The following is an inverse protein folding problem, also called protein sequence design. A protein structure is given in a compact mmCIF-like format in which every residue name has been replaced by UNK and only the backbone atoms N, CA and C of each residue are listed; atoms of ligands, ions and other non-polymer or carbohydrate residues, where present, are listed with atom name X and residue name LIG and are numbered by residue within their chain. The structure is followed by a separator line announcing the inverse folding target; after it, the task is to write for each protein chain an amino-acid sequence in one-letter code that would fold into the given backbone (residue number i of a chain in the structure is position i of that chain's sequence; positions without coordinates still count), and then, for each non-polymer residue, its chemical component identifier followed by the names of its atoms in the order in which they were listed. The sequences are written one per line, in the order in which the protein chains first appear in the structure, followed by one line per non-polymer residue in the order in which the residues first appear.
data_IF_921695392349
#
_entry.id   IF_921695392349
#
_cell.length_a   1.000
_cell.length_b   1.000
_cell.length_c   1.000
_cell.angle_alpha   90.00
_cell.angle_beta   90.00
_cell.angle_gamma   90.00
#
_symmetry.space_group_name_H-M   'P 1'
#
loop_
_entity.id
_entity.type
_entity.pdbx_description
1 polymer ?
#
# COMPACT_ATOMS: atom_id res chain seq x y z
N UNK A 1 -0.36 -27.19 20.59
CA UNK A 1 0.81 -26.93 19.47
C UNK A 1 -0.57 -26.87 18.02
N UNK A 2 -0.98 -28.40 18.03
CA UNK A 2 -1.70 -28.22 16.67
C UNK A 2 -2.96 -27.58 16.35
N UNK A 3 -4.01 -27.26 17.93
CA UNK A 3 -5.21 -26.63 17.25
C UNK A 3 -4.68 -25.38 17.26
N UNK A 4 -3.91 -24.59 17.79
CA UNK A 4 -3.51 -22.98 17.72
C UNK A 4 -3.45 -22.80 16.94
N UNK A 5 -3.07 -23.39 15.21
CA UNK A 5 -3.03 -22.89 14.14
C UNK A 5 -4.67 -22.60 13.82
N UNK A 6 -5.49 -23.64 13.43
CA UNK A 6 -7.11 -23.42 13.45
C UNK A 6 -7.97 -22.56 14.63
N UNK A 7 -7.37 -22.47 15.80
CA UNK A 7 -8.01 -21.12 16.52
C UNK A 7 -7.46 -19.55 16.00
N UNK A 8 -6.31 -19.69 15.62
CA UNK A 8 -5.98 -18.16 15.33
C UNK A 8 -6.52 -17.67 14.46
N UNK A 9 -6.75 -18.72 13.45
CA UNK A 9 -7.46 -18.59 11.65
C UNK A 9 -9.09 -18.09 12.14
N UNK A 10 -9.23 -18.82 13.23
CA UNK A 10 -11.16 -18.75 13.23
C UNK A 10 -11.20 -17.75 14.08
N UNK A 11 -10.20 -17.12 15.22
CA UNK A 11 -10.59 -16.23 15.75
C UNK A 11 -9.82 -14.78 14.98
N UNK A 12 -9.48 -14.75 14.04
CA UNK A 12 -9.24 -13.93 13.14
C UNK A 12 -10.04 -13.34 12.00
N UNK A 13 -10.71 -14.67 11.98
CA UNK A 13 -11.57 -14.51 10.73
C UNK A 13 -12.99 -14.22 11.10
N UNK A 14 -13.40 -14.20 12.43
CA UNK A 14 -14.45 -13.94 13.02
C UNK A 14 -14.41 -12.19 13.30
N UNK A 15 -13.17 -12.12 13.75
CA UNK A 15 -12.98 -10.33 13.75
C UNK A 15 -13.21 -9.79 12.43
N UNK A 16 -12.67 -10.04 11.62
CA UNK A 16 -12.80 -9.34 10.17
C UNK A 16 -14.18 -9.28 9.95
N UNK A 17 -14.91 -10.55 10.04
CA UNK A 17 -16.59 -10.74 9.56
C UNK A 17 -17.19 -9.91 10.39
N UNK A 18 -17.17 -10.11 11.59
CA UNK A 18 -17.08 -8.85 13.01
C UNK A 18 -17.10 -7.67 12.56
N UNK A 19 -15.91 -7.18 12.16
CA UNK A 19 -15.82 -5.59 12.04
C UNK A 19 -16.27 -4.85 10.62
N UNK A 20 -16.22 -6.01 9.65
CA UNK A 20 -16.76 -5.81 8.26
C UNK A 20 -18.84 -5.72 8.44
N UNK A 21 -19.23 -6.12 9.60
CA UNK A 21 -20.66 -6.39 9.98
C UNK A 21 -20.68 -4.61 10.93
N UNK A 22 -19.99 -4.91 11.44
CA UNK A 22 -20.10 -3.46 12.71
C UNK A 22 -20.25 -2.32 11.61
N UNK A 23 -18.82 -1.97 10.44
CA UNK A 23 -18.96 -0.93 9.80
C UNK A 23 -20.45 -1.15 8.54
N UNK A 24 -20.53 -2.13 8.43
CA UNK A 24 -21.85 -1.95 7.25
C UNK A 24 -23.04 -1.59 7.94
N UNK A 25 -23.30 -1.76 9.57
CA UNK A 25 -24.59 -1.77 10.21
C UNK A 25 -24.37 -0.33 11.07
N UNK A 26 -23.25 0.07 11.24
CA UNK A 26 -22.76 1.19 12.22
C UNK A 26 -21.71 2.14 11.49
N UNK A 27 -21.39 2.58 10.45
CA UNK A 27 -21.06 3.09 9.67
C UNK A 27 -19.32 2.91 10.54
N UNK A 28 -18.69 3.46 9.67
CA UNK A 28 -16.99 3.71 9.84
C UNK A 28 -16.60 4.56 10.90
N UNK A 29 -17.40 5.12 11.60
CA UNK A 29 -17.00 5.35 13.04
C UNK A 29 -16.87 4.51 13.97
N UNK A 30 -17.88 3.45 13.73
CA UNK A 30 -17.99 2.27 14.81
C UNK A 30 -16.92 1.43 14.61
N UNK A 31 -15.95 1.58 13.73
CA UNK A 31 -15.15 0.49 13.62
C UNK A 31 -13.75 1.47 13.54
N UNK A 32 -13.48 2.25 13.85
CA UNK A 32 -12.26 3.52 13.47
C UNK A 32 -11.66 3.51 15.14
N UNK A 33 -10.37 3.89 14.97
CA UNK A 33 -9.87 4.35 16.02
C UNK A 33 -9.68 3.74 17.80
N UNK A 34 -10.17 3.99 18.63
CA UNK A 34 -10.64 2.82 19.95
C UNK A 34 -10.91 1.80 19.92
N UNK A 35 -11.82 1.84 18.96
CA UNK A 35 -12.70 0.49 19.33
C UNK A 35 -12.36 -0.45 17.80
N UNK A 36 -11.75 -0.42 17.11
CA UNK A 36 -10.76 -0.79 16.17
C UNK A 36 -9.71 -1.85 17.13
N UNK A 37 -8.99 -0.82 17.86
CA UNK A 37 -7.80 -1.34 18.85
C UNK A 37 -8.42 -2.28 20.31
N UNK A 38 -9.84 -2.34 20.88
CA UNK A 38 -10.37 -2.38 21.87
C UNK A 38 -10.95 -4.20 21.32
N UNK A 39 -11.54 -3.90 19.91
CA UNK A 39 -11.77 -5.92 19.75
C UNK A 39 -10.29 -6.33 18.78
N UNK A 40 -9.50 -5.64 18.90
CA UNK A 40 -8.41 -6.75 18.67
C UNK A 40 -7.65 -7.21 19.25
N UNK A 41 -7.80 -6.58 20.76
CA UNK A 41 -7.38 -7.16 22.30
C UNK A 41 -8.14 -8.05 22.74
N UNK A 42 -9.63 -8.02 22.85
CA UNK A 42 -10.46 -8.62 22.89
C UNK A 42 -10.94 -10.35 21.80
N UNK A 43 -9.87 -10.52 20.55
CA UNK A 43 -9.47 -11.62 19.71
C UNK A 43 -8.38 -12.41 20.48
N UNK A 44 -7.70 -11.65 20.99
CA UNK A 44 -6.49 -12.21 21.91
C UNK A 44 -7.02 -12.79 23.24
N UNK A 45 -8.01 -12.27 23.77
CA UNK A 45 -8.19 -12.95 25.15
C UNK A 45 -9.24 -14.04 24.63
N UNK A 46 -9.99 -13.47 23.70
CA UNK A 46 -10.49 -14.82 23.58
C UNK A 46 -10.08 -15.99 22.67
N UNK A 47 -8.93 -15.66 21.70
CA UNK A 47 -8.05 -16.83 21.45
C UNK A 47 -7.28 -17.53 22.78
N UNK A 48 -6.74 -16.88 24.00
CA UNK A 48 -5.76 -17.63 24.79
C UNK A 48 -7.37 -18.25 25.67
N UNK A 49 -8.83 -17.53 25.87
CA UNK A 49 -9.36 -18.26 26.75
C UNK A 49 -9.85 -19.57 25.88
N UNK A 50 -10.02 -19.73 24.67
CA UNK A 50 -10.09 -21.15 23.72
C UNK A 50 -9.03 -22.07 24.06
N UNK A 51 -7.70 -21.18 23.92
CA UNK A 51 -6.41 -22.19 23.78
C UNK A 51 -6.57 -22.90 25.56
N UNK A 52 -6.44 -22.41 26.36
CA UNK A 52 -6.83 -22.86 27.67
C UNK A 52 -7.71 -24.18 27.97
N UNK A 53 -9.11 -23.29 27.08
CA UNK A 53 -10.46 -24.48 27.49
C UNK A 53 -10.08 -25.80 26.54
N UNK A 54 -9.11 -25.63 25.77
CA UNK A 54 -8.76 -26.79 24.79
C UNK A 54 -8.21 -27.79 25.36
N UNK A 55 -7.25 -27.10 26.16
CA UNK A 55 -6.03 -27.87 26.65
C UNK A 55 -6.57 -28.55 28.21
N UNK A 56 -7.53 -27.79 28.46
CA UNK A 56 -7.86 -29.14 29.88
C UNK A 56 -8.96 -29.45 29.45
N UNK A 57 -10.13 -29.76 28.39
CA UNK A 57 -11.07 -30.40 27.72
C UNK A 57 -9.76 -31.81 26.76
N UNK A 58 -8.72 -31.13 26.16
CA UNK A 58 -7.97 -32.48 26.12
C UNK A 58 -7.23 -33.70 27.40
N UNK A 59 -7.00 -32.37 28.56
CA UNK A 59 -6.31 -33.41 29.51
C UNK A 59 -7.64 -34.16 30.41
N UNK A 60 -8.93 -33.90 30.20
CA UNK A 60 -10.16 -34.03 30.82
C UNK A 60 -10.55 -35.64 29.81
N UNK A 61 -10.44 -35.58 28.48
CA UNK A 61 -11.06 -36.25 27.60
C UNK A 61 -9.56 -37.55 27.05
N UNK A 62 -8.24 -36.84 27.46
CA UNK A 62 -7.15 -38.15 26.89
C UNK A 62 -6.67 -38.69 28.58
N UNK A 63 -7.90 -39.24 29.81
CA UNK A 63 -7.65 -39.61 30.55
C UNK A 63 -6.65 -41.08 30.29
N UNK A 64 -5.72 -41.29 29.94
CA UNK A 64 -5.25 -43.04 29.36
C UNK A 64 -3.70 -42.10 28.80
N UNK A 65 -3.49 -41.92 28.23
CA UNK A 65 -1.75 -41.14 28.45
C UNK A 65 -0.83 -41.48 29.63
N UNK A 66 -0.78 -42.64 29.44
CA UNK A 66 0.31 -42.80 30.87
C UNK A 66 1.16 -41.46 30.94
N UNK A 67 1.37 -41.62 32.12
CA UNK A 67 2.71 -40.31 32.88
C UNK A 67 3.72 -41.44 32.30
N UNK A 68 4.70 -41.05 31.49
CA UNK A 68 5.99 -41.47 31.34
C UNK A 68 6.59 -42.03 32.93
N UNK A 69 6.76 -43.47 33.28
CA UNK A 69 7.46 -43.28 34.15
C UNK A 69 8.55 -42.40 34.40
N UNK A 70 8.81 -41.75 35.37
CA UNK A 70 9.56 -40.90 35.56
C UNK A 70 11.19 -41.67 35.13
N UNK A 71 11.36 -41.81 33.65
CA UNK A 71 12.69 -42.20 33.27
C UNK A 71 14.07 -41.45 33.89
N UNK A 72 14.75 -42.03 34.62
CA UNK A 72 15.82 -41.55 35.62
C UNK A 72 16.81 -40.48 34.40
N UNK A 73 16.05 -39.90 33.72
CA UNK A 73 16.58 -38.84 33.26
C UNK A 73 16.36 -37.66 33.96
N UNK A 74 17.49 -37.76 34.91
CA UNK A 74 18.08 -36.63 35.30
C UNK A 74 17.57 -35.28 34.95
N UNK A 75 16.38 -34.70 35.36
CA UNK A 75 16.25 -33.31 34.31
C UNK A 75 17.39 -32.46 34.29
N UNK A 76 18.37 -32.61 33.01
CA UNK A 76 19.53 -31.70 32.77
C UNK A 76 19.48 -30.25 33.45
N UNK A 77 20.17 -29.85 34.10
CA UNK A 77 19.94 -28.85 35.05
C UNK A 77 19.52 -27.14 34.19
N UNK A 78 19.97 -27.18 32.76
CA UNK A 78 20.13 -26.41 31.84
C UNK A 78 18.67 -26.19 31.33
N UNK A 79 17.80 -27.08 31.41
CA UNK A 79 16.31 -27.74 30.76
C UNK A 79 14.97 -27.33 31.82
N UNK A 80 15.15 -26.67 33.06
CA UNK A 80 14.30 -26.22 34.08
C UNK A 80 14.88 -24.85 34.19
N UNK A 81 15.60 -24.44 33.89
CA UNK A 81 16.07 -22.72 34.03
C UNK A 81 16.32 -21.28 33.16
N UNK A 82 15.61 -22.06 31.88
CA UNK A 82 14.56 -21.25 30.85
C UNK A 82 13.81 -20.43 31.43
N UNK A 83 13.89 -19.91 32.67
CA UNK A 83 12.22 -19.75 33.09
C UNK A 83 12.10 -18.32 31.97
N UNK A 84 10.47 -18.10 32.01
CA UNK A 84 10.19 -17.09 31.27
C UNK A 84 10.53 -15.52 31.18
N UNK A 85 11.80 -15.84 31.89
CA UNK A 85 12.34 -13.98 32.26
C UNK A 85 13.31 -13.80 31.23
N UNK A 86 13.89 -14.15 30.38
CA UNK A 86 14.95 -13.96 29.08
C UNK A 86 14.01 -13.42 27.96
N UNK A 87 13.09 -14.70 28.09
CA UNK A 87 12.30 -14.49 26.65
C UNK A 87 11.07 -13.04 27.11
N UNK A 88 10.38 -12.74 27.91
CA UNK A 88 10.06 -11.45 28.57
C UNK A 88 10.81 -10.34 28.74
N UNK A 89 12.02 -10.44 28.80
CA UNK A 89 13.52 -9.48 28.65
C UNK A 89 13.34 -9.20 27.43
N UNK A 90 13.79 -10.39 26.59
CA UNK A 90 14.10 -9.92 25.02
C UNK A 90 12.71 -9.27 24.54
N UNK A 91 11.41 -9.72 24.88
CA UNK A 91 10.02 -8.84 24.50
C UNK A 91 9.89 -7.54 24.69
N UNK A 92 10.10 -7.51 26.35
CA UNK A 92 10.45 -6.11 26.99
C UNK A 92 10.97 -4.94 26.10
N UNK A 93 12.79 -5.73 26.31
CA UNK A 93 13.41 -4.85 25.45
C UNK A 93 12.98 -4.35 23.87
N UNK A 94 12.83 -5.35 23.08
CA UNK A 94 12.38 -5.27 21.66
C UNK A 94 11.17 -4.66 21.58
N UNK A 95 10.66 -4.36 22.67
CA UNK A 95 9.62 -3.53 22.58
C UNK A 95 9.87 -1.73 22.65
N UNK A 96 10.59 -1.98 23.80
CA UNK A 96 11.15 -0.75 23.69
C UNK A 96 11.86 -0.15 22.66
N UNK A 97 12.85 -1.12 22.38
CA UNK A 97 13.47 -1.08 20.59
C UNK A 97 12.73 -0.48 19.81
N UNK A 98 11.65 -1.01 19.61
CA UNK A 98 10.51 -0.60 18.25
C UNK A 98 9.70 0.26 18.94
N UNK A 99 9.00 0.69 20.00
CA UNK A 99 8.86 1.87 20.14
C UNK A 99 9.65 3.46 20.17
N UNK A 100 11.05 3.23 20.84
CA UNK A 100 11.79 3.98 20.14
C UNK A 100 12.09 4.47 19.02
N UNK A 101 11.88 3.32 17.73
CA UNK A 101 12.57 3.51 16.51
C UNK A 101 11.64 3.93 15.60
N UNK A 102 9.76 3.70 16.31
CA UNK A 102 8.73 4.72 15.87
C UNK A 102 8.84 5.50 16.00
N UNK A 103 9.07 6.18 17.76
CA UNK A 103 9.00 7.75 17.97
C UNK A 103 9.94 8.73 17.35
N UNK A 104 10.85 7.78 16.58
CA UNK A 104 12.04 8.66 15.66
C UNK A 104 11.18 9.92 14.33
N UNK A 105 10.37 9.55 14.53
CA UNK A 105 9.23 9.41 12.73
C UNK A 105 10.43 9.27 11.66
N UNK A 106 9.64 10.31 11.08
CA UNK A 106 9.57 9.74 9.19
C UNK A 106 10.75 10.94 8.96
N UNK A 107 11.45 10.75 7.82
CA UNK A 107 12.26 11.94 7.43
C UNK A 107 11.48 12.06 6.18
N UNK A 108 11.10 13.76 6.75
CA UNK A 108 10.64 14.60 5.33
C UNK A 108 11.25 15.15 4.57
N UNK A 109 11.67 15.21 3.35
CA UNK A 109 12.38 15.36 2.32
C UNK A 109 11.94 16.53 1.38
N UNK A 110 12.74 18.26 1.36
CA UNK A 110 12.19 18.79 1.02
C UNK A 110 12.14 18.78 -0.53
N UNK A 111 10.62 19.35 -1.00
CA UNK A 111 10.47 19.56 -2.24
C UNK A 111 9.38 20.15 -2.74
N UNK A 112 9.16 20.93 -4.06
CA UNK A 112 8.19 21.91 -4.83
C UNK A 112 6.90 21.18 -4.77
N UNK A 113 5.74 21.66 -4.66
CA UNK A 113 4.64 21.52 -4.65
C UNK A 113 4.43 20.69 -6.19
N UNK A 114 3.54 19.92 -6.60
CA UNK A 114 3.24 19.33 -7.44
C UNK A 114 1.83 20.41 -8.24
N UNK A 115 1.51 21.16 -7.90
CA UNK A 115 0.84 22.54 -8.41
C UNK A 115 2.03 23.57 -9.37
N UNK A 116 3.02 23.90 -8.78
CA UNK A 116 4.49 24.39 -9.69
C UNK A 116 4.91 23.17 -10.81
N UNK A 117 4.15 22.26 -11.42
CA UNK A 117 4.67 21.48 -12.08
C UNK A 117 4.33 22.43 -13.83
N UNK A 118 5.37 22.48 -14.55
CA UNK A 118 5.19 22.95 -15.49
C UNK A 118 3.79 23.29 -16.27
N UNK A 119 3.55 24.29 -16.34
CA UNK A 119 2.82 24.43 -17.63
C UNK A 119 2.45 23.68 -18.91
N UNK A 120 3.70 23.65 -19.60
CA UNK A 120 4.69 22.89 -20.96
C UNK A 120 5.34 21.50 -20.25
N UNK A 121 4.93 20.91 -20.97
CA UNK A 121 5.89 19.02 -21.18
C UNK A 121 6.41 19.24 -22.51
N UNK A 122 7.52 19.93 -22.69
CA UNK A 122 7.52 19.43 -24.35
C UNK A 122 6.90 20.25 -25.04
N UNK A 123 6.48 19.40 -25.95
CA UNK A 123 4.98 19.99 -26.92
C UNK A 123 4.05 20.06 -26.84
N UNK A 124 3.50 19.49 -25.11
CA UNK A 124 2.44 19.31 -24.83
C UNK A 124 2.00 20.91 -24.17
N UNK A 125 1.07 21.40 -24.29
CA UNK A 125 0.41 22.63 -23.69
C UNK A 125 -0.62 21.98 -22.36
N UNK A 126 -0.65 22.60 -21.46
CA UNK A 126 -1.79 22.07 -20.36
C UNK A 126 -2.69 23.17 -21.06
N UNK A 127 -3.90 22.34 -20.84
CA UNK A 127 -5.79 22.68 -21.51
C UNK A 127 -6.34 22.86 -19.78
N UNK A 128 -6.44 23.72 -19.85
CA UNK A 128 -7.23 24.68 -18.81
C UNK A 128 -6.56 24.83 -17.49
N UNK A 129 -7.49 24.90 -16.54
CA UNK A 129 -7.56 25.06 -15.22
C UNK A 129 -6.56 23.38 -14.86
N UNK A 130 -6.47 23.53 -13.34
CA UNK A 130 -5.92 22.13 -12.77
C UNK A 130 -7.12 21.45 -12.25
N UNK A 131 -7.68 20.32 -12.66
CA UNK A 131 -8.83 19.86 -12.27
C UNK A 131 -8.14 19.63 -10.46
N UNK A 132 -9.13 19.71 -9.61
CA UNK A 132 -9.64 19.19 -8.22
C UNK A 132 -10.78 18.57 -7.96
N UNK A 133 -10.57 17.51 -6.88
CA UNK A 133 -10.88 17.13 -6.33
C UNK A 133 -12.09 17.19 -5.02
N UNK A 134 -13.30 16.61 -5.22
CA UNK A 134 -14.27 17.30 -4.17
C UNK A 134 -13.47 16.97 -2.46
N UNK A 135 -13.85 17.34 -1.50
CA UNK A 135 -13.44 17.73 -0.35
C UNK A 135 -13.54 16.18 0.11
N UNK A 136 -14.82 15.47 -0.36
CA UNK A 136 -14.89 14.23 0.15
C UNK A 136 -13.92 13.33 -0.06
N UNK A 137 -13.42 13.26 -1.53
CA UNK A 137 -12.25 12.26 -1.82
C UNK A 137 -11.13 12.55 -1.54
N UNK A 138 -10.57 14.22 -1.51
CA UNK A 138 -9.71 14.16 -0.75
C UNK A 138 -9.33 13.67 0.77
N UNK A 139 -10.89 13.91 1.62
CA UNK A 139 -10.47 13.07 2.73
C UNK A 139 -10.40 11.83 2.68
N UNK A 140 -11.03 11.03 1.92
CA UNK A 140 -10.34 9.64 1.82
C UNK A 140 -9.10 9.30 1.03
N UNK A 141 -8.81 10.22 0.04
CA UNK A 141 -7.36 9.69 -0.38
C UNK A 141 -6.63 9.78 0.50
N UNK A 142 -6.16 10.77 1.34
CA UNK A 142 -5.03 11.63 2.11
C UNK A 142 -3.95 11.90 1.12
N UNK A 143 -4.03 12.20 0.42
CA UNK A 143 -2.64 12.65 -0.48
C UNK A 143 -1.81 13.58 0.55
N UNK A 144 -1.08 13.65 0.44
CA UNK A 144 -0.21 15.21 1.25
C UNK A 144 -0.30 16.09 -0.25
N UNK A 145 0.20 15.56 -1.46
CA UNK A 145 -0.08 16.86 -2.46
C UNK A 145 -0.33 15.87 -3.42
N UNK A 146 -1.20 16.52 -5.02
CA UNK A 146 -1.66 15.74 -6.03
C UNK A 146 -1.84 16.91 -7.00
N UNK A 147 -1.79 16.59 -8.27
CA UNK A 147 -1.90 17.29 -8.86
C UNK A 147 -3.12 16.47 -10.15
N UNK A 148 -3.97 17.21 -10.96
CA UNK A 148 -4.39 16.69 -12.52
C UNK A 148 -4.77 17.15 -12.95
N UNK A 149 -4.19 17.42 -13.99
CA UNK A 149 -4.14 18.60 -15.45
C UNK A 149 -4.15 17.43 -16.92
N UNK A 150 -4.82 18.35 -17.38
CA UNK A 150 -5.02 17.79 -18.96
C UNK A 150 -4.61 18.97 -20.33
N UNK A 151 -3.57 17.91 -20.88
CA UNK A 151 -2.33 18.49 -22.08
C UNK A 151 -2.78 18.26 -23.54
N UNK A 152 -2.79 19.30 -23.75
CA UNK A 152 -2.71 18.94 -25.51
C UNK A 152 -1.93 19.12 -26.23
N UNK A 153 -1.60 18.39 -27.15
CA UNK A 153 -0.41 18.01 -28.42
C UNK A 153 -0.70 18.81 -29.80
N UNK A 154 0.20 19.34 -30.38
CA UNK A 154 0.06 20.51 -31.29
C UNK A 154 -1.21 19.13 -32.62
N UNK A 155 -1.36 18.03 -32.19
CA UNK A 155 -2.16 17.34 -33.55
C UNK A 155 -3.50 17.03 -32.57
N UNK A 156 -3.98 17.59 -31.66
CA UNK A 156 -5.05 18.04 -31.20
C UNK A 156 -5.56 17.01 -29.89
N UNK A 157 -4.70 16.13 -29.97
CA UNK A 157 -4.60 14.63 -29.22
C UNK A 157 -4.54 15.86 -27.89
N UNK A 158 -5.60 14.95 -26.97
CA UNK A 158 -5.40 15.65 -25.12
C UNK A 158 -5.45 14.78 -24.38
N UNK A 159 -4.25 14.26 -23.82
CA UNK A 159 -3.81 13.56 -22.58
C UNK A 159 -4.20 14.42 -21.08
N UNK A 160 -4.85 12.84 -20.05
CA UNK A 160 -4.71 13.47 -18.77
C UNK A 160 -3.85 12.92 -17.97
N UNK A 161 -2.93 13.74 -17.01
CA UNK A 161 -1.92 13.20 -15.89
C UNK A 161 -2.69 13.76 -14.60
N UNK A 162 -2.28 12.72 -13.90
CA UNK A 162 -2.39 12.71 -12.49
C UNK A 162 -1.17 11.97 -11.44
N UNK A 163 -0.70 12.69 -10.64
CA UNK A 163 0.32 12.57 -9.76
C UNK A 163 -0.27 12.94 -8.21
N UNK A 164 -0.30 12.15 -7.60
CA UNK A 164 -0.83 11.84 -6.38
C UNK A 164 0.73 11.18 -5.19
N UNK A 165 1.47 12.76 -4.72
CA UNK A 165 2.26 12.18 -3.67
C UNK A 165 1.58 12.28 -2.07
N UNK A 166 2.59 11.43 -1.84
CA UNK A 166 2.28 10.52 -0.03
C UNK A 166 3.56 10.71 0.59
N UNK A 167 3.51 12.18 1.62
CA UNK A 167 5.22 12.23 2.27
C UNK A 167 5.08 11.31 3.29
N UNK A 168 3.61 10.48 3.70
CA UNK A 168 4.20 9.32 4.56
C UNK A 168 3.41 8.47 3.77
N UNK A 169 3.13 7.11 4.61
CA UNK A 169 2.54 5.85 3.99
C UNK A 169 1.93 4.84 4.94
N UNK A 170 1.93 5.67 6.54
CA UNK A 170 1.69 5.40 7.31
C UNK A 170 -0.11 5.45 7.90
N UNK A 171 -1.04 4.82 8.91
CA UNK A 171 -2.15 5.11 9.29
C UNK A 171 -3.53 5.56 8.34
N UNK A 172 -3.12 5.03 7.08
CA UNK A 172 -4.26 4.22 6.30
C UNK A 172 -3.83 5.31 4.71
N UNK A 173 -2.99 6.38 4.93
CA UNK A 173 -2.97 7.25 3.91
C UNK A 173 -1.91 6.47 2.55
N UNK A 174 -2.18 5.53 2.05
CA UNK A 174 -1.59 4.59 1.32
C UNK A 174 -2.61 4.88 -0.51
N UNK A 175 -1.28 4.73 -1.25
CA UNK A 175 -1.67 4.79 -2.56
C UNK A 175 -1.68 3.14 -3.07
N UNK A 176 -2.54 3.09 -3.86
CA UNK A 176 -2.73 2.08 -4.57
C UNK A 176 -3.01 1.90 -6.15
N UNK A 177 -3.09 1.35 -6.84
CA UNK A 177 -2.92 0.73 -8.27
C UNK A 177 -4.28 1.11 -8.35
N UNK A 178 -4.41 2.22 -9.79
CA UNK A 178 -5.72 2.56 -10.50
C UNK A 178 -6.56 1.43 -10.58
N UNK A 179 -5.94 0.06 -10.43
CA UNK A 179 -6.61 -1.37 -10.71
C UNK A 179 -8.02 -0.98 -9.87
N UNK A 180 -7.61 -0.55 -8.56
CA UNK A 180 -8.56 -0.50 -7.85
C UNK A 180 -9.82 0.40 -7.69
N UNK A 181 -9.37 1.25 -8.52
CA UNK A 181 -10.33 2.67 -8.03
C UNK A 181 -11.47 2.43 -9.78
N UNK A 182 -10.72 2.44 -10.94
CA UNK A 182 -11.27 2.25 -11.79
C UNK A 182 -12.13 1.38 -12.59
N UNK A 183 -12.33 0.29 -11.80
CA UNK A 183 -12.79 -0.48 -12.50
C UNK A 183 -14.66 -0.05 -11.65
N UNK A 184 -14.62 0.50 -10.69
CA UNK A 184 -15.69 0.78 -9.54
C UNK A 184 -16.30 1.95 -10.23
N UNK A 185 -15.26 3.01 -11.18
CA UNK A 185 -15.53 4.01 -11.68
C UNK A 185 -16.39 3.60 -13.14
N UNK A 186 -16.77 1.92 -13.84
CA UNK A 186 -16.58 1.80 -14.87
C UNK A 186 -15.96 1.43 -15.89
N UNK A 187 -14.70 1.61 -15.43
CA UNK A 187 -13.80 0.70 -16.65
C UNK A 187 -13.28 -0.42 -16.89
N UNK A 188 -13.29 -0.98 -17.81
CA UNK A 188 -12.32 -2.30 -17.74
C UNK A 188 -11.39 -2.20 -18.42
N UNK A 189 -10.77 -2.63 -17.98
CA UNK A 189 -9.08 -2.65 -18.48
C UNK A 189 -8.51 -3.88 -19.01
N UNK A 190 -8.00 -3.79 -19.77
CA UNK A 190 -7.55 -5.48 -21.17
C UNK A 190 -5.88 -4.56 -21.52
N UNK A 191 -5.63 -6.12 -22.04
CA UNK A 191 -3.99 -5.60 -22.67
C UNK A 191 -2.74 -5.17 -21.64
N UNK A 192 -3.07 -6.34 -20.38
CA UNK A 192 -1.66 -5.52 -19.39
C UNK A 192 -0.62 -6.04 -20.22
N UNK A 193 0.57 -4.66 -20.15
CA UNK A 193 1.73 -4.72 -20.54
C UNK A 193 2.97 -4.16 -19.72
N UNK A 194 3.66 -4.32 -19.27
CA UNK A 194 5.14 -4.06 -19.00
C UNK A 194 5.70 -3.01 -20.54
N UNK A 195 5.77 -1.76 -19.86
CA UNK A 195 6.51 -0.90 -21.45
C UNK A 195 7.93 -0.16 -20.47
N UNK A 196 9.08 -0.20 -21.52
CA UNK A 196 9.99 0.95 -21.14
C UNK A 196 9.91 1.84 -21.30
N UNK A 197 9.89 2.93 -20.37
CA UNK A 197 9.76 4.36 -21.15
C UNK A 197 11.07 5.02 -20.89
N UNK A 198 11.64 5.81 -21.99
CA UNK A 198 13.25 6.51 -21.76
C UNK A 198 12.49 7.66 -22.00
N UNK A 199 12.97 8.71 -20.82
CA UNK A 199 13.02 9.88 -21.13
C UNK A 199 14.10 10.67 -22.01
N UNK A 200 14.02 12.00 -22.15
CA UNK A 200 15.21 12.70 -23.37
C UNK A 200 16.31 12.43 -22.26
N UNK A 201 16.77 12.66 -20.96
CA UNK A 201 17.95 12.29 -20.55
C UNK A 201 18.74 10.85 -20.78
N UNK A 202 17.75 10.18 -20.98
CA UNK A 202 18.63 8.92 -21.15
C UNK A 202 18.53 7.93 -20.27
N UNK A 203 17.26 8.16 -19.00
CA UNK A 203 16.77 7.85 -18.23
C UNK A 203 15.48 7.28 -18.61
N UNK A 204 15.68 5.61 -18.38
CA UNK A 204 15.10 4.70 -18.50
C UNK A 204 14.42 3.55 -17.55
N UNK A 205 12.89 3.47 -17.73
CA UNK A 205 12.24 2.72 -16.28
C UNK A 205 10.87 1.96 -16.77
N UNK A 206 10.85 0.34 -16.23
CA UNK A 206 9.67 -0.13 -16.57
C UNK A 206 8.15 0.53 -15.99
N UNK A 207 7.20 0.75 -16.87
CA UNK A 207 6.15 1.42 -16.19
C UNK A 207 4.48 0.39 -16.56
N UNK A 208 3.34 0.32 -16.13
CA UNK A 208 2.34 -0.41 -16.88
C UNK A 208 1.88 0.19 -17.87
N UNK A 209 1.40 -0.71 -18.34
CA UNK A 209 0.25 -0.26 -19.83
C UNK A 209 -1.05 -0.78 -19.92
N UNK A 210 -2.15 -0.38 -19.85
CA UNK A 210 -3.52 -1.12 -19.90
C UNK A 210 -4.35 -0.19 -20.89
N UNK A 211 -5.00 -1.20 -21.74
CA UNK A 211 -6.04 -0.38 -22.28
C UNK A 211 -7.35 -0.14 -21.91
N UNK A 212 -8.08 0.87 -21.88
CA UNK A 212 -9.19 1.43 -20.86
C UNK A 212 -10.19 1.36 -21.70
N UNK A 213 -11.76 0.81 -21.38
CA UNK A 213 -12.90 1.03 -21.85
C UNK A 213 -14.04 1.18 -20.88
N UNK A 214 -14.41 2.54 -21.17
CA UNK A 214 -15.84 3.05 -20.37
C UNK A 214 -16.87 3.30 -21.27
N UNK A 215 -18.12 2.22 -21.72
CA UNK A 215 -18.98 3.04 -22.95
C UNK A 215 -18.21 3.15 -24.06
N UNK A 216 -18.02 3.92 -24.84
CA UNK A 216 -17.36 4.30 -25.90
C UNK A 216 -16.29 5.63 -25.83
N UNK A 217 -15.57 5.51 -24.25
CA UNK A 217 -14.37 6.04 -23.92
C UNK A 217 -13.21 4.83 -24.43
N UNK A 218 -12.62 5.12 -24.88
CA UNK A 218 -11.71 4.41 -25.14
C UNK A 218 -9.96 4.96 -25.12
N UNK A 219 -9.22 4.41 -23.86
CA UNK A 219 -8.20 5.30 -23.22
C UNK A 219 -7.10 4.08 -23.20
N UNK A 220 -5.67 4.98 -23.54
CA UNK A 220 -4.40 4.58 -23.58
C UNK A 220 -4.16 4.84 -21.87
N UNK A 221 -3.79 3.75 -20.87
CA UNK A 221 -3.39 3.73 -19.70
C UNK A 221 -1.95 3.41 -19.19
N UNK A 222 -0.88 4.65 -18.82
CA UNK A 222 0.70 4.18 -18.55
C UNK A 222 0.48 5.00 -16.93
N UNK A 223 0.87 3.65 -16.11
CA UNK A 223 1.03 4.30 -14.76
C UNK A 223 2.26 3.61 -14.14
N UNK A 224 3.00 3.84 -13.11
CA UNK A 224 4.53 3.98 -12.00
C UNK A 224 4.11 4.75 -10.92
N UNK A 225 5.33 3.76 -9.71
CA UNK A 225 5.06 4.31 -8.90
C UNK A 225 6.62 4.75 -8.70
N UNK A 226 6.80 6.15 -7.95
CA UNK A 226 7.93 6.86 -8.31
C UNK A 226 7.89 7.14 -6.89
N UNK A 227 9.68 7.13 -5.73
CA UNK A 227 9.91 7.84 -4.86
C UNK A 227 10.93 7.01 -3.96
N UNK A 228 12.13 7.84 -2.86
CA UNK A 228 12.75 6.87 -2.27
C UNK A 228 14.21 6.61 -3.41
N UNK A 229 14.35 7.06 -4.41
CA UNK A 229 15.37 7.70 -5.48
C UNK A 229 15.22 6.04 -6.41
N UNK A 230 13.78 5.29 -6.87
CA UNK A 230 13.74 4.47 -7.57
C UNK A 230 12.20 5.13 -8.52
N UNK A 231 12.00 4.41 -9.85
CA UNK A 231 10.65 4.08 -10.67
C UNK A 231 10.36 2.52 -11.01
N UNK A 232 9.08 2.24 -10.22
CA UNK A 232 8.66 1.09 -10.04
C UNK A 232 7.42 0.94 -10.81
N UNK A 233 7.48 -0.46 -11.57
CA UNK A 233 5.79 -0.17 -12.37
C UNK A 233 5.06 -1.43 -11.11
N UNK A 234 5.93 -2.26 -10.62
CA UNK A 234 5.11 -3.41 -9.80
C UNK A 234 4.45 -2.37 -8.15
N UNK A 235 3.54 -2.72 -7.76
CA UNK A 235 2.95 -2.25 -6.74
C UNK A 235 3.60 -2.93 -5.57
N UNK A 236 3.80 -4.23 -6.10
CA UNK A 236 4.49 -5.11 -4.76
C UNK A 236 6.24 -4.78 -4.77
N UNK A 237 6.44 -4.64 -5.35
CA UNK A 237 8.01 -4.22 -5.03
C UNK A 237 8.41 -2.77 -4.28
N UNK A 238 7.20 -1.85 -5.19
CA UNK A 238 7.25 -0.79 -4.25
C UNK A 238 6.63 -0.76 -2.76
N UNK A 239 6.25 -1.73 -1.94
CA UNK A 239 5.21 -1.70 -0.86
C UNK A 239 6.35 -2.30 0.01
N UNK A 240 7.19 -3.16 -0.91
CA UNK A 240 8.29 -3.99 -0.33
C UNK A 240 9.44 -3.23 0.14
N UNK A 241 9.78 -2.40 -0.91
CA UNK A 241 11.19 -1.64 -0.86
C UNK A 241 10.84 -0.11 0.03
N UNK A 242 9.50 -0.41 0.29
CA UNK A 242 9.07 1.37 1.47
C UNK A 242 8.86 0.26 2.50
N UNK A 243 8.62 -0.87 3.06
CA UNK A 243 8.90 -1.54 4.20
C UNK A 243 10.56 -1.75 4.78
N UNK A 244 11.60 -1.56 3.45
CA UNK A 244 12.83 -1.29 3.97
C UNK A 244 13.19 -0.74 4.27
N UNK A 245 12.88 0.57 3.51
CA UNK A 245 13.51 2.06 3.16
C UNK A 245 12.69 2.72 4.77
N UNK A 246 11.38 2.06 5.51
CA UNK A 246 11.26 2.86 6.45
C UNK A 246 11.86 2.45 7.70
N UNK A 247 12.71 0.79 7.78
CA UNK A 247 13.66 1.12 8.73
C UNK A 247 14.98 1.24 8.54
N UNK A 248 15.77 1.37 7.19
CA UNK A 248 17.12 1.32 6.83
C UNK A 248 17.05 2.88 6.72
N UNK A 249 16.28 4.08 5.95
CA UNK A 249 15.84 5.30 5.61
C UNK A 249 15.28 5.95 6.24
N UNK A 250 14.38 5.32 7.41
CA UNK A 250 13.24 6.38 7.92
C UNK A 250 12.34 6.83 6.98
N UNK A 251 11.87 6.35 5.69
CA UNK A 251 11.23 7.12 4.69
C UNK A 251 10.18 6.44 4.30
N UNK A 252 9.09 6.27 3.87
CA UNK A 252 7.77 6.03 3.35
C UNK A 252 7.34 6.35 1.74
N UNK A 253 7.32 8.02 1.74
CA UNK A 253 7.14 8.59 0.80
C UNK A 253 6.98 8.50 -0.54
N UNK A 254 6.27 8.53 -1.13
CA UNK A 254 6.20 8.22 -2.77
C UNK A 254 5.06 8.52 -3.38
N UNK A 255 4.91 8.64 -4.60
CA UNK A 255 3.78 8.84 -5.30
C UNK A 255 3.64 7.77 -6.61
N UNK A 256 2.10 7.87 -6.98
CA UNK A 256 1.63 6.96 -8.16
C UNK A 256 1.08 8.20 -9.47
N UNK A 257 2.17 8.02 -10.44
CA UNK A 257 1.91 8.61 -11.43
C UNK A 257 0.73 8.00 -12.48
N UNK A 258 0.63 8.64 -12.88
CA UNK A 258 -0.46 8.12 -14.24
C UNK A 258 -1.03 9.08 -15.62
N UNK A 259 -0.85 8.58 -16.19
CA UNK A 259 -0.97 9.33 -17.72
C UNK A 259 -2.13 8.62 -18.84
N UNK A 260 -3.22 9.34 -18.93
CA UNK A 260 -4.32 8.54 -19.74
C UNK A 260 -4.67 9.61 -21.13
N UNK A 261 -4.37 8.76 -22.24
CA UNK A 261 -4.84 9.45 -23.42
C UNK A 261 -6.46 8.56 -24.37
N UNK A 262 -6.66 9.14 -24.70
CA UNK A 262 -7.79 8.73 -26.15
C UNK A 262 -7.18 8.10 -26.90
N UNK A 263 -7.66 6.89 -27.22
CA UNK A 263 -7.39 5.91 -28.20
C UNK A 263 -7.50 6.90 -29.62
N UNK A 264 -8.71 7.11 -30.30
CA UNK A 264 -9.25 7.74 -31.12
C UNK A 264 -9.72 7.02 -32.53
N UNK A 265 -8.80 7.30 -33.68
CA UNK A 265 -8.67 6.54 -35.35
C UNK A 265 -7.86 5.76 -34.48
N UNK A 266 -6.60 5.76 -33.96
CA UNK A 266 -5.49 5.22 -34.05
C UNK A 266 -4.94 4.97 -32.74
N UNK A 267 -4.46 3.60 -32.91
CA UNK A 267 -4.01 3.07 -31.37
C UNK A 267 -2.53 2.83 -31.36
N UNK A 268 -1.90 2.89 -32.31
CA UNK A 268 -0.38 3.18 -31.78
C UNK A 268 -0.33 3.96 -32.12
N UNK A 269 -0.53 5.53 -32.70
CA UNK A 269 -0.29 6.81 -32.35
C UNK A 269 -0.80 6.91 -30.90
N UNK A 270 -1.77 6.67 -30.21
CA UNK A 270 -2.20 6.82 -29.19
C UNK A 270 -1.09 6.19 -27.91
N UNK A 271 -0.90 5.02 -27.97
CA UNK A 271 0.28 4.43 -27.47
C UNK A 271 1.55 5.28 -27.34
N UNK A 272 2.32 5.57 -28.43
CA UNK A 272 3.21 6.44 -28.74
C UNK A 272 3.35 7.98 -28.15
N UNK A 273 1.68 8.57 -27.97
CA UNK A 273 1.43 9.94 -27.18
C UNK A 273 1.60 9.61 -25.94
N UNK A 274 1.33 8.45 -25.28
CA UNK A 274 1.25 8.19 -23.80
C UNK A 274 2.14 8.38 -23.19
N UNK A 275 3.08 7.42 -24.48
CA UNK A 275 4.47 7.09 -23.98
C UNK A 275 5.66 8.32 -23.95
N UNK A 276 5.38 9.56 -25.08
CA UNK A 276 6.16 10.45 -25.05
C UNK A 276 5.41 11.68 -23.74
N UNK A 277 4.71 11.90 -23.46
CA UNK A 277 3.79 12.58 -22.31
C UNK A 277 4.54 11.58 -21.00
N UNK A 278 4.53 10.49 -20.92
CA UNK A 278 4.95 10.22 -19.61
C UNK A 278 6.94 10.65 -19.57
N UNK A 279 6.99 9.69 -20.78
CA UNK A 279 8.84 10.30 -20.70
C UNK A 279 9.17 12.29 -19.97
N UNK A 280 8.28 12.78 -20.42
CA UNK A 280 8.45 14.61 -20.85
C UNK A 280 7.65 14.36 -18.83
N UNK A 281 6.67 13.78 -18.43
CA UNK A 281 6.46 14.13 -17.15
C UNK A 281 7.67 13.48 -16.51
N UNK A 282 7.99 12.18 -16.64
CA UNK A 282 8.61 11.70 -15.85
C UNK A 282 10.36 12.34 -15.29
N UNK A 283 10.88 12.98 -16.49
CA UNK A 283 11.66 14.08 -16.52
C UNK A 283 11.59 15.23 -15.58
N UNK A 284 10.49 15.92 -15.09
CA UNK A 284 10.10 16.79 -14.08
C UNK A 284 10.36 16.66 -12.82
N UNK A 285 9.05 15.07 -12.85
CA UNK A 285 9.40 15.04 -11.19
C UNK A 285 10.20 14.88 -10.60
N UNK A 286 11.46 14.85 -10.42
CA UNK A 286 12.87 14.68 -9.42
C UNK A 286 12.37 15.94 -8.79
N UNK A 287 11.72 17.30 -9.21
CA UNK A 287 11.85 18.16 -8.30
C UNK A 287 11.17 18.53 -7.29
N UNK A 288 10.23 17.68 -7.53
CA UNK A 288 8.78 17.16 -7.04
C UNK A 288 8.85 16.41 -5.94
N UNK A 289 9.01 14.86 -6.54
CA UNK A 289 9.04 13.32 -5.55
C UNK A 289 10.86 13.31 -5.15
N UNK A 290 10.72 13.55 -4.12
CA UNK A 290 12.34 13.18 -3.81
C UNK A 290 12.84 11.72 -4.08
N UNK A 291 14.31 12.03 -4.92
CA UNK A 291 15.08 10.74 -4.42
C UNK A 291 15.58 10.18 -3.17
#
# INVERSE_FOLDING_TARGET
MVIAVPIAVFTNAARVMGTGVLTFYYGKSATDGVWHDASGWLVYVVALALLTAANIILRRVLKGGARPSPSNVEPKPWARKAGALPLLLALVVGGIAVNWFVSRGEIQVNRSMLSELPKTLGTWGQRGDEIKFGKDIEAVLKTTDYTMREYSAPDGRVANIYVGYYSTQRTGATYHSPQNCLPGAGWVMSDPNIVTITTASGRSFNANRYLLKNGNYYEVMIYWYQGRGRIEASEYDDKVNTIIDSVTRRRTDGAMVRVMTSVGTDEDKAINAAYDLSARLAEQLPAYIPE
#
